data_IF_748751405339
#
_entry.id   IF_748751405339
#
_cell.length_a   1.000
_cell.length_b   1.000
_cell.length_c   1.000
_cell.angle_alpha   90.00
_cell.angle_beta   90.00
_cell.angle_gamma   90.00
#
_symmetry.space_group_name_H-M   'P 1'
#
loop_
_entity.id
_entity.type
_entity.pdbx_description
1 polymer ?
#
# COMPACT_ATOMS: atom_id res chain seq x y z
N UNK A 1 -1.61 28.75 18.02
CA UNK A 1 -2.01 28.32 16.56
C UNK A 1 -3.46 27.80 17.44
N UNK A 2 -4.72 28.26 16.36
CA UNK A 2 -5.58 27.39 17.22
C UNK A 2 -5.76 26.43 16.66
N UNK A 3 -6.43 25.69 17.58
CA UNK A 3 -6.72 24.10 17.13
C UNK A 3 -7.63 23.97 16.12
N UNK A 4 -7.19 23.26 14.66
CA UNK A 4 -8.85 24.02 13.59
C UNK A 4 -9.42 22.51 14.42
N UNK A 5 -10.92 22.50 14.37
CA UNK A 5 -11.25 21.70 14.72
C UNK A 5 -11.96 21.12 13.17
N UNK A 6 -11.24 20.18 12.87
CA UNK A 6 -11.51 19.15 11.89
C UNK A 6 -13.18 18.48 11.34
N UNK A 7 -13.49 18.12 12.48
CA UNK A 7 -15.24 17.88 12.28
C UNK A 7 -15.84 19.06 11.89
N UNK A 8 -15.57 19.99 11.90
CA UNK A 8 -16.66 21.24 11.42
C UNK A 8 -15.54 22.38 10.13
N UNK A 9 -14.68 21.47 9.59
CA UNK A 9 -13.76 22.58 8.39
C UNK A 9 -13.60 21.68 7.54
N UNK A 10 -13.18 21.50 6.34
CA UNK A 10 -12.78 21.11 4.99
C UNK A 10 -11.21 20.50 5.18
N UNK A 11 -11.21 19.50 5.34
CA UNK A 11 -9.73 19.32 5.10
C UNK A 11 -9.01 19.38 4.02
N UNK A 12 -7.60 19.92 3.97
CA UNK A 12 -6.89 20.33 2.58
C UNK A 12 -5.71 19.10 2.49
N UNK A 13 -5.97 18.12 1.81
CA UNK A 13 -4.85 17.06 1.59
C UNK A 13 -4.13 17.29 -0.13
N UNK A 14 -2.68 17.23 0.40
CA UNK A 14 -1.89 16.82 -0.87
C UNK A 14 -1.19 15.24 -0.28
N UNK A 15 -0.96 14.47 -1.31
CA UNK A 15 -0.68 13.61 -1.77
C UNK A 15 0.26 13.59 -3.04
N UNK A 16 2.07 12.66 -2.26
CA UNK A 16 2.80 12.02 -2.84
C UNK A 16 3.00 10.54 -3.22
N UNK A 17 3.65 10.07 -4.50
CA UNK A 17 3.56 8.83 -4.59
C UNK A 17 2.38 8.18 -4.60
N UNK A 18 0.85 8.78 -4.93
CA UNK A 18 -0.56 9.01 -5.39
C UNK A 18 -1.20 7.27 -5.25
N UNK A 19 -0.20 6.56 -6.62
CA UNK A 19 -0.73 5.57 -7.15
C UNK A 19 -1.95 5.58 -7.59
N UNK A 20 -3.14 4.52 -7.08
CA UNK A 20 -4.26 4.74 -7.78
C UNK A 20 -5.00 5.44 -6.60
N UNK A 21 -4.67 5.96 -5.40
CA UNK A 21 -5.28 6.76 -4.50
C UNK A 21 -5.97 5.77 -3.25
N UNK A 22 -5.34 5.52 -2.70
CA UNK A 22 -5.79 4.97 -1.71
C UNK A 22 -5.93 5.71 -0.55
N UNK A 23 -5.17 6.95 0.27
CA UNK A 23 -5.83 7.90 1.08
C UNK A 23 -6.69 8.44 0.82
N UNK A 24 -6.79 8.99 -0.59
CA UNK A 24 -8.52 9.71 -1.44
C UNK A 24 -9.73 8.49 -1.05
N UNK A 25 -9.46 7.40 -1.29
CA UNK A 25 -10.31 7.00 -0.66
C UNK A 25 -10.90 6.57 1.08
N UNK A 26 -9.72 6.27 1.85
CA UNK A 26 -9.22 6.76 3.19
C UNK A 26 -10.63 8.31 3.56
N UNK A 27 -10.36 9.07 2.71
CA UNK A 27 -10.81 10.42 3.44
C UNK A 27 -11.90 10.40 2.70
N UNK A 28 -12.58 9.92 1.57
CA UNK A 28 -13.80 10.00 1.25
C UNK A 28 -14.94 8.90 1.99
N UNK A 29 -13.77 7.52 2.64
CA UNK A 29 -14.51 6.62 3.64
C UNK A 29 -14.77 7.56 4.94
N UNK A 30 -13.92 8.46 5.30
CA UNK A 30 -14.21 9.06 6.89
C UNK A 30 -15.38 10.04 6.45
N UNK A 31 -15.55 11.05 5.45
CA UNK A 31 -16.57 11.48 5.06
C UNK A 31 -17.73 10.91 5.17
N UNK A 32 -18.25 10.15 4.40
CA UNK A 32 -19.28 9.44 4.33
C UNK A 32 -19.43 8.35 5.69
N UNK A 33 -19.13 8.50 6.46
CA UNK A 33 -19.20 7.77 7.82
C UNK A 33 -19.22 9.16 8.98
N UNK A 34 -19.30 10.39 8.30
CA UNK A 34 -19.68 11.67 8.92
C UNK A 34 -18.51 11.67 10.21
N UNK A 35 -17.09 10.79 9.96
CA UNK A 35 -16.18 11.31 10.79
C UNK A 35 -15.40 12.82 11.03
N UNK A 36 -15.58 13.29 9.40
CA UNK A 36 -15.10 14.67 8.92
C UNK A 36 -15.97 15.23 8.43
N UNK A 37 -16.17 16.59 8.06
CA UNK A 37 -17.35 17.58 7.43
C UNK A 37 -16.91 16.81 6.00
N UNK A 38 -15.68 17.56 5.54
CA UNK A 38 -15.23 17.54 3.93
C UNK A 38 -13.76 17.48 4.06
N UNK A 39 -13.55 17.33 2.51
CA UNK A 39 -11.90 17.47 2.20
C UNK A 39 -11.99 17.85 1.40
N UNK A 40 -10.82 18.39 0.71
CA UNK A 40 -10.61 18.71 -0.73
C UNK A 40 -8.72 18.36 -0.56
N UNK A 41 -8.93 17.65 -2.41
CA UNK A 41 -7.38 17.31 -2.55
C UNK A 41 -6.95 18.91 -3.42
N UNK A 42 -6.06 19.46 -2.63
CA UNK A 42 -5.14 20.43 -3.09
C UNK A 42 -3.89 19.99 -4.57
N UNK A 43 -3.60 18.67 -4.49
CA UNK A 43 -2.44 18.26 -5.72
C UNK A 43 -2.38 17.08 -5.10
N UNK A 44 -1.92 15.98 -6.08
CA UNK A 44 -1.50 14.46 -6.20
C UNK A 44 -0.28 14.44 -6.84
N UNK A 45 0.66 13.67 -6.39
CA UNK A 45 2.29 13.63 -7.37
C UNK A 45 2.28 12.00 -7.77
N UNK A 46 2.12 11.95 -8.85
CA UNK A 46 2.67 10.77 -9.84
C UNK A 46 2.65 10.48 -10.97
N UNK A 47 3.35 9.56 -11.19
CA UNK A 47 4.55 9.31 -12.63
C UNK A 47 4.12 8.33 -13.56
N UNK A 48 3.08 7.11 -13.29
CA UNK A 48 3.08 6.57 -13.79
C UNK A 48 1.50 6.48 -14.71
N UNK A 49 1.71 6.70 -15.57
CA UNK A 49 0.40 7.15 -16.90
C UNK A 49 -1.14 6.26 -16.51
N UNK A 50 -0.67 4.88 -16.29
CA UNK A 50 -1.77 4.29 -15.95
C UNK A 50 -2.39 4.16 -14.72
N UNK A 51 -1.64 4.60 -13.54
CA UNK A 51 -1.79 4.56 -12.23
C UNK A 51 -2.48 6.33 -12.01
N UNK A 52 -2.14 7.45 -12.79
CA UNK A 52 -2.95 8.56 -12.84
C UNK A 52 -4.26 8.28 -13.65
N UNK A 53 -4.33 7.43 -14.64
CA UNK A 53 -5.27 7.35 -15.05
C UNK A 53 -6.80 7.21 -14.56
N UNK A 54 -6.32 5.55 -13.50
CA UNK A 54 -6.71 5.23 -12.48
C UNK A 54 -7.35 5.98 -11.61
N UNK A 55 -6.49 6.43 -11.19
CA UNK A 55 -6.30 7.50 -9.96
C UNK A 55 -7.70 8.87 -10.51
N UNK A 56 -7.47 9.33 -11.39
CA UNK A 56 -8.14 9.82 -12.16
C UNK A 56 -10.38 10.15 -12.20
N UNK A 57 -10.22 8.09 -13.00
CA UNK A 57 -11.47 7.89 -13.18
C UNK A 57 -11.64 7.24 -11.65
N UNK A 58 -11.12 6.52 -10.89
CA UNK A 58 -11.56 6.24 -9.43
C UNK A 58 -12.40 7.48 -8.71
N UNK A 59 -11.57 8.58 -8.25
CA UNK A 59 -11.73 9.76 -7.52
C UNK A 59 -12.59 10.72 -8.15
N UNK A 60 -13.08 10.40 -9.48
CA UNK A 60 -12.94 11.60 -10.36
C UNK A 60 -12.98 12.86 -10.40
N UNK A 61 -11.29 12.90 -10.18
CA UNK A 61 -10.23 14.49 -9.90
C UNK A 61 -9.85 14.19 -11.54
N UNK A 62 -9.97 15.86 -12.01
CA UNK A 62 -9.01 16.18 -12.94
C UNK A 62 -7.39 16.10 -13.06
N UNK A 63 -6.84 15.57 -14.13
CA UNK A 63 -5.64 15.27 -14.12
C UNK A 63 -4.42 16.36 -14.03
N UNK A 64 -5.09 17.62 -14.24
CA UNK A 64 -4.32 19.23 -13.98
C UNK A 64 -3.73 19.24 -12.36
N UNK A 65 -4.20 18.71 -11.45
CA UNK A 65 -4.19 18.38 -10.12
C UNK A 65 -2.74 17.47 -9.72
N UNK A 66 -2.42 16.99 -10.93
CA UNK A 66 -1.29 15.74 -11.01
C UNK A 66 0.46 16.65 -10.53
N UNK A 67 1.02 17.02 -10.34
CA UNK A 67 2.11 17.94 -10.35
C UNK A 67 3.59 17.27 -10.60
N UNK A 68 3.16 15.53 -10.91
CA UNK A 68 4.24 14.85 -11.42
C UNK A 68 5.53 14.38 -10.94
N UNK A 69 6.59 14.55 -11.17
CA UNK A 69 7.82 14.07 -10.15
C UNK A 69 7.93 14.80 -9.28
N UNK A 70 7.59 14.18 -8.25
CA UNK A 70 8.04 14.76 -6.93
C UNK A 70 9.37 15.56 -6.98
N UNK A 71 10.79 15.23 -7.72
CA UNK A 71 11.57 16.17 -8.06
C UNK A 71 11.49 17.26 -8.67
N UNK A 72 10.64 17.69 -9.24
CA UNK A 72 10.55 18.57 -10.30
C UNK A 72 9.36 19.57 -9.61
N UNK A 73 9.10 19.50 -8.18
CA UNK A 73 8.05 20.35 -7.90
C UNK A 73 9.11 21.33 -6.39
N UNK A 74 8.64 22.45 -6.90
CA UNK A 74 9.34 23.28 -6.14
C UNK A 74 8.46 23.86 -4.86
N UNK A 75 9.07 23.33 -3.77
CA UNK A 75 7.74 23.59 -2.43
C UNK A 75 7.61 25.06 -1.97
N UNK A 76 7.80 26.33 -2.67
CA UNK A 76 7.67 27.35 -2.91
C UNK A 76 6.08 27.89 -3.82
N UNK A 77 5.87 26.74 -4.28
CA UNK A 77 4.83 26.84 -5.56
C UNK A 77 3.40 26.07 -5.03
N UNK A 78 3.79 24.86 -3.77
CA UNK A 78 2.64 24.33 -3.21
C UNK A 78 1.58 24.70 -2.75
N UNK A 79 0.47 24.66 -2.74
CA UNK A 79 -0.99 25.40 -2.37
C UNK A 79 -0.71 24.48 -0.82
N UNK A 80 -1.35 25.45 0.35
CA UNK A 80 -1.35 24.84 1.74
C UNK A 80 -2.16 23.38 1.81
N UNK A 81 -1.83 22.69 2.66
CA UNK A 81 -2.59 21.61 2.56
C UNK A 81 -2.38 21.53 4.28
N UNK A 82 -3.10 21.28 4.96
CA UNK A 82 -3.34 20.22 6.20
C UNK A 82 -2.78 19.51 6.62
N UNK A 83 -2.95 18.04 5.30
CA UNK A 83 -2.40 16.77 5.35
C UNK A 83 -1.39 16.85 4.67
N UNK A 84 -0.50 16.23 4.66
CA UNK A 84 0.17 15.44 3.24
C UNK A 84 0.55 14.14 4.00
N UNK A 85 0.62 13.35 2.76
CA UNK A 85 0.91 11.78 2.63
C UNK A 85 1.52 11.13 1.75
N UNK A 86 2.34 10.68 2.03
CA UNK A 86 3.09 10.00 1.01
C UNK A 86 3.57 8.25 1.10
N UNK A 87 3.72 7.75 -0.10
CA UNK A 87 3.53 6.23 0.71
C UNK A 87 4.54 6.05 -0.53
N UNK A 88 6.48 6.26 -0.07
CA UNK A 88 7.30 6.49 -1.10
C UNK A 88 8.20 5.67 -1.18
N UNK A 89 8.26 4.64 -2.37
CA UNK A 89 9.36 3.50 -3.03
C UNK A 89 9.82 3.08 -2.38
N UNK A 90 9.57 1.51 -1.96
CA UNK A 90 10.50 0.77 -1.34
C UNK A 90 11.35 -0.01 -1.96
N UNK A 91 11.58 -0.22 -3.08
CA UNK A 91 12.16 -0.98 -3.52
C UNK A 91 13.80 -1.64 -3.71
N UNK A 92 14.49 -0.57 -2.64
CA UNK A 92 15.46 -0.64 -2.45
C UNK A 92 15.37 -1.36 -0.96
N UNK A 93 14.20 -1.61 0.15
CA UNK A 93 14.15 -1.72 1.30
C UNK A 93 13.54 -3.08 1.45
N UNK A 94 12.69 -3.25 0.53
CA UNK A 94 12.20 -4.45 0.12
C UNK A 94 12.26 -5.88 0.57
N UNK A 95 12.09 -7.02 1.14
CA UNK A 95 12.83 -8.36 0.89
C UNK A 95 12.94 -8.71 -0.69
N UNK A 96 12.00 -8.38 -1.38
CA UNK A 96 12.23 -8.66 -2.76
C UNK A 96 12.82 -7.83 -3.38
N UNK A 97 13.48 -7.20 -2.95
CA UNK A 97 14.04 -6.20 -3.48
C UNK A 97 15.90 -5.92 -3.41
N UNK A 98 16.77 -5.19 -3.97
CA UNK A 98 18.47 -5.40 -3.89
C UNK A 98 18.86 -4.89 -2.85
N UNK A 99 17.97 -4.86 -1.55
CA UNK A 99 17.93 -3.80 0.03
C UNK A 99 19.73 -3.13 -0.87
N UNK A 100 19.08 -2.17 -1.27
CA UNK A 100 20.17 -1.01 -1.23
C UNK A 100 20.48 0.25 -0.98
N UNK A 101 19.60 0.21 0.60
CA UNK A 101 18.96 1.09 1.33
C UNK A 101 17.86 2.54 0.71
N UNK A 102 17.90 3.13 1.98
CA UNK A 102 17.47 4.73 1.03
C UNK A 102 18.44 6.10 1.40
N UNK A 103 19.52 5.89 1.61
CA UNK A 103 20.20 6.67 1.93
C UNK A 103 20.03 8.05 0.47
N UNK A 104 20.02 9.34 1.49
CA UNK A 104 20.20 10.83 0.94
C UNK A 104 20.92 10.66 -0.12
N UNK A 105 22.36 10.22 0.16
CA UNK A 105 23.65 10.18 -0.64
C UNK A 105 23.60 9.24 -1.92
N UNK A 106 22.02 8.49 -1.70
CA UNK A 106 22.58 7.21 -2.87
C UNK A 106 21.21 7.83 -4.15
N UNK A 107 21.29 7.44 -5.07
CA UNK A 107 20.11 7.73 -6.36
C UNK A 107 19.56 6.46 -6.25
N UNK A 108 19.20 6.38 -5.32
CA UNK A 108 18.30 5.20 -5.23
C UNK A 108 16.73 5.44 -5.10
N UNK A 109 15.62 4.77 -6.04
CA UNK A 109 14.06 4.90 -5.80
C UNK A 109 13.74 5.35 -4.31
N UNK A 110 14.08 4.65 -3.34
CA UNK A 110 13.77 4.52 -1.98
C UNK A 110 14.32 6.31 -1.52
N UNK A 111 15.02 7.08 -2.14
CA UNK A 111 15.69 8.14 -1.44
C UNK A 111 14.70 9.24 -1.90
N UNK A 112 13.90 9.01 -2.60
CA UNK A 112 12.81 9.92 -2.77
C UNK A 112 11.67 10.33 -1.54
N UNK A 113 11.55 9.59 -0.68
CA UNK A 113 11.27 10.01 0.73
C UNK A 113 11.70 11.28 1.18
N UNK A 114 13.38 11.57 0.97
CA UNK A 114 13.66 12.44 1.06
C UNK A 114 13.36 13.83 0.71
N UNK A 115 12.79 13.73 -0.49
CA UNK A 115 12.49 14.78 -1.05
C UNK A 115 10.88 15.28 -0.72
N UNK A 116 10.27 14.59 0.12
CA UNK A 116 9.18 15.31 0.99
C UNK A 116 9.85 16.02 2.00
N UNK A 117 10.78 15.66 2.65
CA UNK A 117 11.67 16.42 3.35
C UNK A 117 11.95 18.07 2.77
N UNK A 118 12.77 18.12 1.73
CA UNK A 118 13.29 18.88 1.26
C UNK A 118 11.85 19.95 0.82
N UNK A 119 11.11 19.39 0.30
CA UNK A 119 9.67 20.14 0.36
C UNK A 119 8.93 20.47 1.63
N UNK A 120 8.95 20.03 2.49
CA UNK A 120 8.49 20.57 3.63
C UNK A 120 9.77 21.96 4.17
N UNK A 121 11.23 21.54 4.02
CA UNK A 121 11.94 23.14 4.01
C UNK A 121 11.74 24.19 2.83
N UNK A 122 10.92 23.76 1.80
CA UNK A 122 11.24 24.87 0.97
C UNK A 122 9.46 25.49 1.11
N UNK A 123 8.28 24.62 1.90
CA UNK A 123 6.62 25.34 1.52
C UNK A 123 6.98 26.81 2.49
N UNK A 124 5.94 27.94 2.54
CA UNK A 124 5.93 29.05 2.84
C UNK A 124 5.42 28.59 4.61
N UNK A 125 4.38 27.77 4.05
CA UNK A 125 3.44 27.39 5.46
C UNK A 125 3.56 25.61 5.64
N UNK A 126 3.77 24.74 7.09
CA UNK A 126 4.51 23.29 6.76
C UNK A 126 2.97 22.77 6.81
N UNK A 127 2.83 21.65 6.26
CA UNK A 127 1.28 21.02 6.97
C UNK A 127 1.51 20.80 8.21
N UNK A 128 0.26 20.49 8.95
CA UNK A 128 0.17 19.99 10.29
C UNK A 128 0.37 18.74 10.68
N UNK A 129 -0.10 17.87 9.49
CA UNK A 129 -0.14 16.28 9.95
C UNK A 129 1.15 16.00 8.63
N UNK A 130 1.80 15.43 8.69
CA UNK A 130 2.64 14.27 7.51
C UNK A 130 2.18 13.22 7.80
N UNK A 131 2.10 12.66 7.18
CA UNK A 131 1.99 10.54 7.01
C UNK A 131 2.69 10.14 6.06
N UNK A 132 3.92 9.49 6.83
CA UNK A 132 4.66 8.29 5.26
C UNK A 132 4.11 6.87 5.82
N UNK A 133 3.86 6.39 4.52
CA UNK A 133 3.76 4.89 4.81
C UNK A 133 5.14 4.17 3.92
N UNK A 134 4.97 3.13 4.29
CA UNK A 134 6.83 2.15 3.43
C UNK A 134 6.14 0.97 4.10
N UNK A 135 6.93 -0.18 3.33
CA UNK A 135 7.12 -1.37 3.78
C UNK A 135 7.76 -2.07 5.61
N UNK A 136 7.34 -2.86 6.24
CA UNK A 136 7.48 -3.14 7.66
C UNK A 136 9.23 -3.27 7.44
N UNK A 137 10.05 -3.80 6.43
CA UNK A 137 11.06 -4.00 6.62
C UNK A 137 12.07 -2.29 6.92
N UNK A 138 11.91 -1.30 6.53
CA UNK A 138 12.32 -0.04 6.75
C UNK A 138 12.61 0.09 8.32
N UNK A 139 11.57 -0.90 9.65
CA UNK A 139 12.09 -1.30 10.64
C UNK A 139 13.31 -2.22 11.10
N UNK A 140 13.96 -2.92 9.97
CA UNK A 140 15.22 -3.68 10.50
C UNK A 140 16.71 -3.21 11.02
N UNK A 141 17.06 -4.11 11.15
CA UNK A 141 18.62 -3.49 11.70
C UNK A 141 19.55 -2.73 10.21
N UNK A 142 19.03 -3.19 9.45
CA UNK A 142 20.08 -2.99 7.97
C UNK A 142 19.33 -1.76 7.83
N UNK A 143 18.21 -0.94 8.29
CA UNK A 143 18.03 0.38 7.98
C UNK A 143 17.79 1.85 8.81
N UNK A 144 17.89 0.96 10.02
CA UNK A 144 17.52 1.50 11.18
C UNK A 144 18.27 3.13 11.06
N UNK A 145 19.76 3.24 11.00
CA UNK A 145 20.38 4.36 11.37
C UNK A 145 20.06 5.65 10.11
N UNK A 146 19.78 4.86 8.75
CA UNK A 146 19.10 5.50 8.11
C UNK A 146 17.46 6.17 8.26
N UNK A 147 16.60 5.17 8.86
CA UNK A 147 15.44 5.48 9.45
C UNK A 147 15.07 6.51 11.16
N UNK A 148 16.32 6.37 11.46
CA UNK A 148 16.41 7.57 12.35
C UNK A 148 17.40 8.53 12.12
N UNK A 149 17.89 9.02 11.18
CA UNK A 149 18.15 10.16 10.38
C UNK A 149 17.07 10.93 9.53
N UNK A 150 16.01 10.18 9.36
CA UNK A 150 14.98 10.65 8.14
C UNK A 150 14.04 11.01 9.38
N UNK A 151 13.97 10.19 10.92
CA UNK A 151 13.35 10.95 11.75
C UNK A 151 13.87 12.14 12.25
N UNK A 152 14.98 12.43 12.97
CA UNK A 152 15.77 13.94 13.13
C UNK A 152 15.60 14.72 12.38
N UNK A 153 15.43 14.48 10.62
CA UNK A 153 15.30 15.74 10.11
C UNK A 153 13.71 16.17 10.18
N UNK A 154 13.09 15.28 10.38
CA UNK A 154 11.71 15.74 10.85
C UNK A 154 11.59 16.23 11.79
N UNK A 155 12.01 15.39 13.03
CA UNK A 155 12.50 16.71 14.48
C UNK A 155 12.65 17.71 14.06
N UNK A 156 13.57 17.85 13.68
CA UNK A 156 14.26 19.34 13.05
C UNK A 156 13.52 20.67 13.05
N UNK A 157 12.16 20.11 11.41
CA UNK A 157 11.34 20.42 11.45
C UNK A 157 10.28 21.20 12.43
N UNK A 158 10.80 20.77 13.35
CA UNK A 158 9.21 20.76 14.66
C UNK A 158 8.24 19.97 14.70
N UNK A 159 8.39 18.99 14.05
CA UNK A 159 7.48 17.61 14.46
C UNK A 159 7.71 16.83 15.36
N UNK A 160 6.38 16.36 15.89
CA UNK A 160 6.31 15.41 17.00
C UNK A 160 6.22 14.13 15.90
N UNK A 161 7.04 12.84 16.55
CA UNK A 161 6.74 11.45 15.36
C UNK A 161 6.21 10.76 16.32
N UNK A 162 5.19 10.09 15.61
CA UNK A 162 4.49 8.68 16.41
C UNK A 162 4.48 8.30 15.39
N UNK A 163 5.26 6.56 15.57
CA UNK A 163 5.60 5.38 13.97
C UNK A 163 5.16 4.28 14.83
N UNK A 164 4.38 3.53 13.82
CA UNK A 164 4.04 2.13 14.26
C UNK A 164 4.35 1.05 12.71
N UNK A 165 4.27 0.04 13.20
CA UNK A 165 3.71 -1.29 11.53
C UNK A 165 2.31 -1.55 12.07
N UNK A 166 1.65 -1.20 11.30
CA UNK A 166 0.17 -1.83 11.16
C UNK A 166 -0.11 -3.07 10.12
N UNK A 167 -0.47 -4.01 10.70
CA UNK A 167 -1.05 -4.66 9.09
C UNK A 167 -2.48 -5.09 8.96
N UNK A 168 -2.89 -4.79 7.30
CA UNK A 168 -4.62 -4.43 7.64
C UNK A 168 -5.12 -5.60 7.62
N UNK A 169 -5.01 -6.33 8.30
CA UNK A 169 -6.18 -7.60 8.89
C UNK A 169 -6.63 -7.30 9.64
N UNK A 170 -5.58 -6.48 10.94
CA UNK A 170 -6.15 -6.04 12.12
C UNK A 170 -7.68 -4.93 12.18
N UNK A 171 -7.29 -4.51 10.97
CA UNK A 171 -8.11 -2.98 10.83
C UNK A 171 -9.24 -3.53 9.27
N UNK A 172 -9.72 -5.12 9.45
CA UNK A 172 -11.10 -5.63 8.76
C UNK A 172 -11.00 -5.74 7.20
N UNK A 173 -9.52 -5.63 6.62
CA UNK A 173 -9.14 -5.80 5.62
C UNK A 173 -9.00 -7.74 5.36
N UNK A 174 -9.25 -8.34 4.62
CA UNK A 174 -9.08 -9.69 4.70
C UNK A 174 -7.63 -10.05 3.82
N UNK A 175 -6.60 -9.16 4.35
CA UNK A 175 -5.48 -9.34 3.39
C UNK A 175 -3.86 -9.09 4.51
N UNK A 176 -3.09 -9.95 4.49
CA UNK A 176 -2.04 -10.14 5.45
C UNK A 176 -0.99 -8.67 4.79
N UNK A 177 -1.14 -7.47 5.34
CA UNK A 177 -0.14 -6.21 4.89
C UNK A 177 0.22 -5.46 5.80
N UNK A 178 1.61 -6.13 6.41
CA UNK A 178 1.73 -5.01 7.05
C UNK A 178 2.63 -3.93 6.84
N UNK A 179 2.41 -2.47 7.30
CA UNK A 179 2.94 -1.31 7.05
C UNK A 179 3.62 -1.06 7.66
N UNK A 180 4.92 -0.02 7.60
CA UNK A 180 4.80 0.98 8.36
C UNK A 180 4.49 2.36 8.45
N UNK A 181 3.71 3.16 9.46
CA UNK A 181 3.38 4.55 9.35
C UNK A 181 4.03 5.33 10.26
N UNK A 182 4.42 6.61 9.89
CA UNK A 182 5.28 7.32 10.47
C UNK A 182 4.51 8.47 10.45
N UNK A 183 3.77 9.09 11.54
CA UNK A 183 2.65 10.25 11.91
C UNK A 183 3.56 11.42 12.22
N UNK A 184 3.85 12.59 11.42
CA UNK A 184 4.27 13.51 12.04
C UNK A 184 3.54 14.96 11.91
N UNK A 185 2.90 15.37 13.65
CA UNK A 185 2.26 16.55 13.78
C UNK A 185 2.90 17.66 14.29
N UNK A 186 2.59 18.52 13.91
CA UNK A 186 3.81 19.81 14.16
C UNK A 186 3.47 20.95 15.16
N UNK A 187 2.32 20.56 15.98
CA UNK A 187 1.74 20.83 17.72
C UNK A 187 2.34 19.81 18.42
N UNK A 188 3.50 20.31 19.31
CA UNK A 188 3.75 19.83 20.57
C UNK A 188 3.11 19.34 21.45
N UNK A 189 1.84 19.36 21.57
CA UNK A 189 1.22 19.90 22.89
C UNK A 189 -0.12 18.98 22.06
N UNK A 190 0.25 18.19 20.83
CA UNK A 190 -1.05 17.40 20.50
C UNK A 190 -0.89 15.71 20.67
N UNK A 191 -1.33 15.13 21.39
CA UNK A 191 -1.14 13.99 21.44
C UNK A 191 -1.40 13.33 20.84
N UNK A 192 -1.17 11.74 20.00
CA UNK A 192 -1.93 11.14 19.18
C UNK A 192 -1.23 9.24 19.74
N UNK A 193 -2.43 9.12 19.33
CA UNK A 193 -2.03 7.11 19.38
C UNK A 193 -3.21 6.44 18.23
N UNK A 194 -2.00 5.60 17.76
CA UNK A 194 -3.02 4.52 16.51
C UNK A 194 -4.10 4.02 17.45
N UNK A 195 -5.25 3.86 16.79
CA UNK A 195 -6.17 3.41 17.28
C UNK A 195 -5.97 1.80 17.03
N UNK A 196 -5.85 0.51 17.59
CA UNK A 196 -6.36 -0.53 17.85
C UNK A 196 -6.68 -1.31 17.15
N UNK A 197 -6.72 -2.59 16.36
CA UNK A 197 -7.45 -3.17 15.10
C UNK A 197 -8.30 -4.10 15.72
N UNK A 198 -9.48 -4.16 15.48
CA UNK A 198 -10.69 -5.48 16.19
C UNK A 198 -10.48 -6.44 15.19
N UNK A 199 -9.57 -6.90 14.45
CA UNK A 199 -9.33 -8.42 13.45
C UNK A 199 -10.69 -8.14 12.40
N UNK A 200 -10.28 -8.71 11.21
CA UNK A 200 -11.28 -9.35 10.20
C UNK A 200 -12.03 -10.44 10.33
N UNK A 201 -13.07 -10.41 10.11
CA UNK A 201 -14.33 -11.59 10.50
C UNK A 201 -14.53 -11.83 8.98
N UNK A 202 -13.58 -11.34 8.00
CA UNK A 202 -14.17 -11.39 6.02
C UNK A 202 -12.51 -12.49 6.15
N UNK A 203 -12.87 -12.75 4.59
CA UNK A 203 -11.85 -13.55 4.14
C UNK A 203 -12.48 -13.35 2.71
N UNK A 204 -11.21 -14.10 1.74
CA UNK A 204 -11.16 -13.38 0.39
C UNK A 204 -12.66 -14.10 -0.09
N UNK A 205 -13.27 -14.90 -0.04
CA UNK A 205 -14.46 -15.11 -0.56
C UNK A 205 -15.85 -14.09 -0.48
N UNK A 206 -15.38 -13.21 0.30
CA UNK A 206 -16.15 -12.25 0.63
C UNK A 206 -16.25 -11.28 -0.19
N UNK A 207 -14.84 -11.23 -1.26
CA UNK A 207 -14.30 -10.15 -2.05
C UNK A 207 -14.36 -10.51 -3.42
N UNK A 208 -14.69 -11.68 -3.42
CA UNK A 208 -14.65 -12.06 -4.94
C UNK A 208 -15.67 -12.17 -5.64
N UNK A 209 -15.60 -12.12 -6.65
CA UNK A 209 -16.97 -11.79 -7.71
C UNK A 209 -17.37 -13.37 -8.00
N UNK A 210 -18.75 -13.10 -7.95
CA UNK A 210 -19.39 -14.55 -8.21
C UNK A 210 -19.48 -15.31 -10.08
N UNK A 211 -19.55 -13.92 -10.77
CA UNK A 211 -19.88 -14.07 -12.58
C UNK A 211 -18.96 -14.03 -12.74
N UNK A 212 -17.93 -14.82 -13.43
CA UNK A 212 -16.37 -13.99 -13.64
C UNK A 212 -15.97 -14.78 -14.94
N UNK A 213 -15.88 -14.15 -16.05
CA UNK A 213 -15.61 -14.41 -17.53
C UNK A 213 -14.64 -15.72 -17.38
N UNK A 214 -14.68 -16.64 -18.60
CA UNK A 214 -14.25 -17.82 -17.89
C UNK A 214 -12.15 -17.47 -18.58
N UNK A 215 -12.18 -16.35 -19.34
CA UNK A 215 -10.67 -16.17 -20.29
C UNK A 215 -9.72 -15.65 -18.72
N UNK A 216 -10.44 -15.78 -17.62
CA UNK A 216 -10.09 -15.05 -15.91
C UNK A 216 -9.62 -16.08 -15.20
N UNK A 217 -9.68 -17.50 -15.42
CA UNK A 217 -9.49 -19.14 -14.94
C UNK A 217 -8.93 -19.41 -15.47
N UNK A 218 -7.33 -20.04 -14.51
CA UNK A 218 -6.46 -20.50 -15.27
C UNK A 218 -7.04 -22.02 -15.91
N UNK A 219 -7.39 -21.98 -16.95
CA UNK A 219 -7.92 -23.42 -17.39
C UNK A 219 -6.88 -24.56 -17.63
N UNK A 220 -6.70 -25.44 -16.91
CA UNK A 220 -6.15 -26.87 -17.10
C UNK A 220 -6.96 -27.44 -17.40
N UNK A 221 -7.09 -28.51 -18.72
CA UNK A 221 -7.91 -29.40 -19.09
C UNK A 221 -7.92 -30.62 -18.38
N UNK A 222 -7.00 -30.76 -17.52
CA UNK A 222 -6.75 -32.08 -17.06
C UNK A 222 -6.27 -32.13 -15.53
N UNK A 223 -6.79 -32.53 -14.68
CA UNK A 223 -6.29 -32.65 -12.88
C UNK A 223 -6.46 -34.19 -12.53
N UNK A 224 -5.65 -34.61 -11.64
CA UNK A 224 -5.53 -35.44 -10.79
C UNK A 224 -5.96 -35.54 -9.62
N UNK A 225 -6.73 -35.95 -9.01
CA UNK A 225 -6.75 -36.09 -7.53
C UNK A 225 -5.88 -37.17 -6.81
N UNK A 226 -4.67 -36.79 -5.85
CA UNK A 226 -3.58 -37.58 -5.43
C UNK A 226 -3.18 -37.53 -3.89
N UNK A 227 -4.05 -37.95 -3.34
CA UNK A 227 -3.65 -38.41 -1.63
C UNK A 227 -3.76 -36.69 -1.13
N UNK A 228 -5.19 -36.30 -1.01
CA UNK A 228 -5.72 -34.99 -0.90
C UNK A 228 -4.91 -33.89 -1.48
N UNK A 229 -4.70 -33.80 -2.56
CA UNK A 229 -4.06 -32.79 -3.70
C UNK A 229 -4.01 -33.13 -5.36
N UNK A 230 -4.98 -31.62 -5.42
CA UNK A 230 -4.82 -31.47 -6.72
C UNK A 230 -3.67 -31.33 -7.74
N UNK A 231 -3.32 -31.96 -8.63
CA UNK A 231 -1.88 -31.97 -9.45
C UNK A 231 -2.96 -31.73 -11.08
N UNK A 232 -2.13 -30.89 -11.67
CA UNK A 232 -2.96 -30.34 -12.84
C UNK A 232 -1.61 -30.99 -13.24
N UNK A 233 -2.18 -31.45 -15.01
CA UNK A 233 -1.33 -31.75 -15.90
C UNK A 233 -0.87 -31.06 -16.86
N UNK A 234 0.20 -30.75 -17.57
CA UNK A 234 1.17 -30.22 -18.32
C UNK A 234 0.17 -30.37 -19.65
N UNK A 235 -0.77 -28.91 -20.36
CA UNK A 235 -0.75 -28.89 -21.49
C UNK A 235 -1.45 -27.76 -22.36
N UNK A 236 -0.97 -27.30 -23.23
CA UNK A 236 -0.87 -25.84 -23.70
C UNK A 236 -0.31 -24.52 -23.22
N UNK A 237 0.94 -24.17 -23.68
CA UNK A 237 1.41 -22.84 -23.79
C UNK A 237 1.78 -22.00 -21.77
N UNK A 238 1.40 -22.75 -20.87
CA UNK A 238 1.03 -22.01 -20.01
C UNK A 238 1.83 -23.44 -18.76
N UNK A 239 2.64 -23.82 -18.87
CA UNK A 239 3.46 -25.15 -18.43
C UNK A 239 3.88 -24.80 -16.97
N UNK A 240 2.33 -24.47 -16.04
CA UNK A 240 2.66 -24.39 -14.77
C UNK A 240 1.82 -25.76 -14.19
N UNK A 241 2.78 -26.16 -13.50
CA UNK A 241 2.39 -27.52 -12.20
C UNK A 241 2.22 -26.88 -11.33
N UNK A 242 0.58 -26.78 -10.95
CA UNK A 242 0.55 -27.09 -9.08
C UNK A 242 0.69 -27.86 -8.43
N UNK A 243 0.38 -27.97 -6.95
CA UNK A 243 0.15 -29.26 -5.66
C UNK A 243 -0.58 -27.88 -4.71
N UNK A 244 -1.98 -28.38 -4.77
CA UNK A 244 -2.88 -28.23 -3.94
C UNK A 244 -3.50 -29.40 -2.64
N UNK A 245 -3.11 -28.63 -1.50
CA UNK A 245 -3.48 -29.39 -0.51
C UNK A 245 -4.77 -29.11 0.20
N UNK A 246 -6.09 -30.11 -0.17
CA UNK A 246 -7.79 -29.76 0.03
C UNK A 246 -7.31 -29.71 1.99
N UNK A 247 -6.87 -30.11 2.43
CA UNK A 247 -6.89 -30.27 3.91
C UNK A 247 -6.80 -28.93 4.21
N UNK A 248 -5.21 -28.03 3.84
CA UNK A 248 -4.89 -26.34 4.22
C UNK A 248 -6.05 -25.46 3.30
N UNK A 249 -6.80 -26.26 2.24
CA UNK A 249 -7.90 -25.05 1.52
C UNK A 249 -9.32 -25.07 2.46
N UNK A 250 -9.35 -26.03 3.22
CA UNK A 250 -10.31 -25.97 4.05
C UNK A 250 -9.96 -25.03 5.70
N UNK A 251 -8.91 -25.24 5.57
CA UNK A 251 -8.52 -24.73 6.91
C UNK A 251 -8.38 -23.00 6.52
N UNK A 252 -7.92 -22.58 5.45
CA UNK A 252 -7.60 -21.37 4.57
C UNK A 252 -6.34 -20.82 4.75
N UNK A 253 -5.73 -19.91 4.01
CA UNK A 253 -4.42 -19.59 3.49
C UNK A 253 -3.52 -20.64 2.59
N UNK A 254 -2.18 -20.72 2.94
CA UNK A 254 -1.82 -21.28 1.65
C UNK A 254 -2.03 -22.70 1.72
N UNK A 255 -2.68 -23.26 0.63
CA UNK A 255 -2.98 -24.22 0.38
C UNK A 255 -2.15 -25.16 -0.96
N UNK A 256 -1.22 -24.30 -1.27
CA UNK A 256 -0.65 -25.21 -2.73
C UNK A 256 0.47 -24.26 -3.12
N UNK A 257 1.30 -24.72 -3.79
CA UNK A 257 2.51 -23.95 -4.78
C UNK A 257 2.90 -24.28 -6.05
N UNK A 258 2.68 -23.60 -6.96
CA UNK A 258 3.39 -23.43 -8.43
C UNK A 258 4.61 -23.68 -8.61
N UNK A 259 4.54 -25.09 -8.95
CA UNK A 259 6.46 -25.82 -9.14
C UNK A 259 7.14 -25.29 -10.25
N UNK A 260 6.33 -24.50 -11.06
CA UNK A 260 7.13 -23.79 -12.56
C UNK A 260 7.60 -22.53 -11.82
N UNK A 261 6.96 -22.06 -10.76
CA UNK A 261 7.72 -20.62 -10.68
C UNK A 261 9.22 -20.73 -9.87
N UNK A 262 9.85 -19.97 -9.89
CA UNK A 262 11.60 -20.06 -9.52
C UNK A 262 11.37 -19.11 -8.05
N UNK A 263 10.10 -18.38 -7.85
CA UNK A 263 10.24 -17.21 -6.29
C UNK A 263 9.19 -17.66 -5.84
N UNK A 264 9.53 -17.86 -4.67
CA UNK A 264 8.71 -18.21 -3.02
C UNK A 264 7.94 -17.84 -3.25
N UNK A 265 7.54 -16.22 -3.06
CA UNK A 265 6.29 -15.96 -3.09
C UNK A 265 5.12 -15.62 -4.28
N UNK A 266 5.88 -15.56 -5.44
CA UNK A 266 4.89 -15.96 -6.63
C UNK A 266 4.43 -17.27 -6.55
N UNK A 267 5.25 -18.25 -6.11
CA UNK A 267 5.07 -19.58 -6.33
C UNK A 267 3.58 -20.46 -5.63
N UNK A 268 3.00 -19.26 -4.45
CA UNK A 268 1.83 -19.99 -3.56
C UNK A 268 0.36 -19.38 -4.29
N UNK A 269 -0.79 -21.17 -3.57
CA UNK A 269 -1.58 -20.91 -4.32
C UNK A 269 -2.25 -20.62 -3.05
N UNK A 270 -3.62 -19.99 -2.77
CA UNK A 270 -4.39 -19.31 -1.92
C UNK A 270 -5.65 -20.30 -1.98
N UNK A 271 -5.98 -20.38 -0.17
CA UNK A 271 -7.45 -20.51 -0.09
C UNK A 271 -8.44 -19.45 -0.53
N UNK A 272 -9.48 -19.43 -0.92
CA UNK A 272 -10.46 -18.56 -0.85
C UNK A 272 -11.21 -18.24 0.88
N UNK A 273 -11.18 -19.38 0.80
CA UNK A 273 -11.60 -19.47 3.01
C UNK A 273 -10.47 -18.91 3.54
N UNK A 274 -9.35 -18.19 3.17
CA UNK A 274 -8.29 -17.38 3.89
C UNK A 274 -7.97 -15.82 3.67
N UNK A 275 -6.75 -15.50 3.77
CA UNK A 275 -6.36 -14.03 4.07
C UNK A 275 -5.98 -14.12 2.46
N UNK A 276 -5.59 -12.98 1.84
CA UNK A 276 -5.07 -12.61 0.76
C UNK A 276 -3.66 -12.30 1.26
N UNK A 277 -2.35 -12.34 0.32
CA UNK A 277 -1.24 -12.08 0.78
C UNK A 277 -1.26 -10.46 0.13
N UNK A 278 0.06 -9.77 0.64
CA UNK A 278 0.42 -8.55 0.07
C UNK A 278 0.41 -8.73 -1.22
N UNK A 279 -0.66 -8.17 -2.13
CA UNK A 279 0.20 -8.12 -3.68
C UNK A 279 1.11 -6.90 -4.17
N UNK A 280 1.60 -7.98 -4.76
CA UNK A 280 2.87 -7.19 -5.62
C UNK A 280 2.47 -6.77 -6.79
N UNK A 281 3.21 -5.07 -7.40
CA UNK A 281 3.07 -5.08 -8.52
C UNK A 281 4.05 -5.25 -9.15
N UNK A 282 3.69 -6.35 -10.04
CA UNK A 282 4.28 -7.20 -11.42
C UNK A 282 4.23 -7.62 -12.04
N UNK A 283 4.33 -6.96 -13.19
CA UNK A 283 3.95 -7.11 -14.64
C UNK A 283 3.69 -8.32 -15.16
N UNK A 284 4.34 -9.38 -14.63
CA UNK A 284 4.29 -10.52 -14.48
C UNK A 284 2.73 -11.95 -14.13
N UNK A 285 2.59 -12.03 -14.99
CA UNK A 285 1.38 -13.15 -14.79
C UNK A 285 1.10 -14.18 -13.26
N UNK A 286 2.39 -13.65 -12.61
CA UNK A 286 2.90 -14.63 -11.43
C UNK A 286 1.79 -14.23 -9.98
N UNK A 287 1.30 -13.03 -10.39
CA UNK A 287 0.40 -12.39 -8.91
C UNK A 287 -0.39 -13.84 -8.41
N UNK A 288 -1.25 -13.19 -7.03
CA UNK A 288 -1.72 -14.13 -6.17
C UNK A 288 -2.66 -15.06 -7.12
N UNK A 289 -2.40 -16.42 -6.92
CA UNK A 289 -3.50 -17.61 -7.39
C UNK A 289 -4.06 -17.95 -6.05
N UNK A 290 -5.83 -18.21 -6.58
CA UNK A 290 -6.55 -18.64 -5.42
C UNK A 290 -7.42 -19.61 -6.16
N UNK A 291 -7.82 -20.27 -5.46
CA UNK A 291 -8.29 -21.53 -5.64
C UNK A 291 -10.15 -21.23 -5.46
N UNK A 292 -10.78 -21.42 -5.88
CA UNK A 292 -12.04 -21.20 -6.08
C UNK A 292 -13.03 -22.81 -5.87
N UNK A 293 -13.79 -22.86 -5.42
CA UNK A 293 -14.81 -24.06 -5.54
C UNK A 293 -15.83 -23.94 -6.24
N UNK A 294 -15.35 -24.91 -7.73
CA UNK A 294 -17.07 -24.87 -9.01
C UNK A 294 -17.96 -24.83 -7.95
N UNK A 295 -18.78 -24.48 -8.90
CA UNK A 295 -20.41 -25.11 -8.20
C UNK A 295 -20.91 -26.48 -8.77
#
# INVERSE_FOLDING_TARGET
>A
MTNKNYSESTIKVGTFFSGIGAPEKAFQKLKDEKIIKDYTLEFFSEIDKNAIKSFCAIHNIDESLNLGSITEIKGENLPYCDIWIGGFPCQDISCAGKMKGFDFKSSTRSSLGWEMIRLLKEVKEKPHYVIFENVANITSKAFKSTLDLFKQDLTSLGYTLYDKVLNAIDYGVPQTRKRYFLVAILDKNEEFSFIEGTGCSKTLLDYLERDVDEKYYLTTNKYKIVNNKIIFNKKNNLDREYEVDLKKYNTGGVCGKDKSCKFAQSSRVFSQKGYAPTLTANNTADNCKIVVEGD
#
